data_IF_444061474842
#
_entry.id   IF_444061474842
#
_cell.length_a   1.000
_cell.length_b   1.000
_cell.length_c   1.000
_cell.angle_alpha   90.00
_cell.angle_beta   90.00
_cell.angle_gamma   90.00
#
_symmetry.space_group_name_H-M   'P 1'
#
loop_
_entity.id
_entity.type
_entity.pdbx_description
1 polymer ?
#
# COMPACT_ATOMS: atom_id res chain seq x y z
N UNK A 1 51.31 -4.54 3.12
CA UNK A 1 51.55 -3.30 3.20
C UNK A 1 50.58 -2.75 2.50
N UNK A 2 49.83 -2.00 3.06
CA UNK A 2 48.44 -1.27 2.43
C UNK A 2 49.64 -0.10 2.12
N UNK A 3 49.23 0.31 0.95
CA UNK A 3 49.81 1.70 -0.19
C UNK A 3 48.70 2.90 -0.24
N UNK A 4 48.76 3.91 0.71
CA UNK A 4 47.69 4.79 0.60
C UNK A 4 48.16 6.49 -0.18
N UNK A 5 47.80 6.46 -1.23
CA UNK A 5 48.25 7.34 -1.39
C UNK A 5 47.23 8.77 -1.62
N UNK A 6 47.93 10.07 -0.77
CA UNK A 6 47.42 11.14 -1.02
C UNK A 6 47.75 12.29 -1.66
N UNK A 7 46.80 12.53 -2.50
CA UNK A 7 47.21 13.58 -3.53
C UNK A 7 46.48 15.06 -3.27
N UNK A 8 47.25 15.76 -2.66
CA UNK A 8 46.93 17.76 -2.28
C UNK A 8 47.71 18.32 -2.81
N UNK A 9 46.93 19.58 -3.49
CA UNK A 9 47.81 20.69 -4.54
C UNK A 9 48.78 19.59 -5.33
N UNK A 10 50.00 19.74 -5.55
CA UNK A 10 50.59 19.38 -6.41
C UNK A 10 51.91 18.34 -5.90
N UNK A 11 51.32 18.16 -4.93
CA UNK A 11 52.09 17.01 -4.09
C UNK A 11 51.81 15.85 -4.01
N UNK A 12 52.21 14.65 -3.70
CA UNK A 12 52.39 13.70 -3.84
C UNK A 12 52.51 12.68 -2.15
N UNK A 13 51.49 12.31 -1.43
CA UNK A 13 52.05 11.97 -0.20
C UNK A 13 51.91 10.45 -0.42
N UNK A 14 52.73 9.54 -0.03
CA UNK A 14 53.02 8.38 -0.27
C UNK A 14 53.27 7.59 0.84
N UNK A 15 51.87 6.82 1.72
CA UNK A 15 51.91 6.29 3.48
C UNK A 15 51.97 4.83 2.90
N UNK A 16 53.08 4.35 3.60
CA UNK A 16 53.24 2.77 3.72
C UNK A 16 52.87 2.43 5.08
N UNK A 17 51.67 1.69 5.09
CA UNK A 17 51.02 1.29 6.25
C UNK A 17 51.47 -0.28 6.85
N UNK A 18 52.41 -0.58 7.94
CA UNK A 18 52.68 -1.87 8.52
C UNK A 18 52.40 -1.43 10.31
N UNK A 19 51.64 -2.72 10.28
CA UNK A 19 51.08 -3.01 11.89
C UNK A 19 50.53 -1.75 12.08
N UNK A 20 49.50 -0.96 12.24
CA UNK A 20 48.66 0.00 12.56
C UNK A 20 50.20 1.54 12.82
N UNK A 21 51.48 1.47 12.16
CA UNK A 21 51.97 2.24 11.99
C UNK A 21 52.27 2.99 10.60
N UNK A 22 52.21 4.43 10.31
CA UNK A 22 52.15 5.06 9.41
C UNK A 22 53.55 5.66 8.85
N UNK A 23 53.98 5.06 7.51
CA UNK A 23 55.25 5.61 7.41
C UNK A 23 55.51 6.42 6.08
N UNK A 24 55.72 7.91 6.19
CA UNK A 24 56.02 8.53 4.77
C UNK A 24 57.22 9.16 5.19
N UNK A 25 57.92 8.78 3.89
CA UNK A 25 59.21 8.68 3.56
C UNK A 25 59.05 10.19 2.25
N UNK A 26 59.99 11.29 2.69
CA UNK A 26 59.93 12.60 1.62
C UNK A 26 61.75 12.87 1.89
N UNK A 27 61.81 12.90 -0.08
CA UNK A 27 63.14 13.39 -0.36
C UNK A 27 63.49 14.28 0.28
N UNK A 28 64.78 14.28 0.61
CA UNK A 28 65.28 15.96 1.54
C UNK A 28 65.58 16.95 0.28
N UNK A 29 65.43 16.80 -1.05
CA UNK A 29 65.11 18.30 -2.01
C UNK A 29 64.02 18.26 -2.25
N UNK A 30 62.89 17.65 -1.57
CA UNK A 30 61.63 17.97 -1.55
C UNK A 30 61.05 18.93 0.38
N UNK A 31 61.82 18.90 0.87
CA UNK A 31 62.45 19.71 1.86
C UNK A 31 63.17 21.01 2.07
N UNK A 32 62.98 21.46 2.94
CA UNK A 32 64.02 22.97 3.18
C UNK A 32 65.04 22.57 4.54
N UNK A 33 65.17 21.52 5.40
CA UNK A 33 65.77 21.21 6.57
C UNK A 33 67.07 21.23 6.39
N UNK A 34 67.67 21.78 6.78
CA UNK A 34 69.21 21.69 7.39
C UNK A 34 69.26 21.10 8.73
N UNK A 35 68.68 21.31 9.69
CA UNK A 35 68.96 20.59 11.13
C UNK A 35 67.69 19.68 11.27
N UNK A 36 68.04 18.52 11.91
CA UNK A 36 67.41 17.64 12.73
C UNK A 36 66.28 18.28 13.51
N UNK A 37 67.16 19.10 14.59
CA UNK A 37 66.40 19.54 15.62
C UNK A 37 65.14 20.49 15.36
N UNK A 38 65.28 20.84 13.73
CA UNK A 38 63.93 21.72 13.37
C UNK A 38 62.77 21.07 13.62
N UNK A 39 62.95 19.53 13.38
CA UNK A 39 61.78 17.88 12.93
C UNK A 39 61.17 18.47 14.56
N UNK A 40 62.48 18.79 15.49
CA UNK A 40 61.62 18.65 16.92
C UNK A 40 60.22 19.10 17.24
N UNK A 41 59.00 19.77 16.50
CA UNK A 41 57.72 20.14 17.08
C UNK A 41 56.95 19.12 16.10
N UNK A 42 57.65 18.33 14.96
CA UNK A 42 56.57 17.23 14.61
C UNK A 42 56.72 15.83 15.34
N UNK A 43 57.49 15.99 16.10
CA UNK A 43 57.60 15.08 17.57
C UNK A 43 57.16 15.17 19.34
N UNK A 44 56.35 17.08 19.42
CA UNK A 44 55.75 17.00 19.89
C UNK A 44 54.15 16.51 20.22
N UNK A 45 54.10 16.19 20.97
CA UNK A 45 52.95 15.30 21.25
C UNK A 45 51.41 16.86 21.70
N UNK A 46 50.82 16.83 20.87
CA UNK A 46 49.24 17.27 20.98
C UNK A 46 48.16 16.70 20.92
N UNK A 47 47.25 17.09 21.59
CA UNK A 47 45.75 16.81 21.59
C UNK A 47 45.30 16.41 20.07
N UNK A 48 45.41 17.56 19.29
CA UNK A 48 45.28 17.30 17.59
C UNK A 48 46.17 16.68 16.42
N UNK A 49 47.24 16.00 17.41
CA UNK A 49 48.04 15.60 16.35
C UNK A 49 48.57 14.20 16.95
N UNK A 50 48.78 12.88 16.23
CA UNK A 50 48.98 11.77 16.36
C UNK A 50 50.50 11.32 16.83
N UNK A 51 50.97 11.07 17.62
CA UNK A 51 52.60 10.79 17.98
C UNK A 51 53.00 10.18 17.29
N UNK A 52 54.12 11.28 16.76
CA UNK A 52 54.93 10.63 15.58
C UNK A 52 56.20 11.02 15.96
N UNK A 53 57.38 10.14 15.02
CA UNK A 53 59.02 9.90 15.36
C UNK A 53 59.15 10.22 13.93
N UNK A 54 60.33 10.91 14.18
CA UNK A 54 61.27 11.27 13.01
C UNK A 54 62.62 11.04 12.86
N UNK A 55 62.80 10.29 11.73
CA UNK A 55 64.39 9.61 11.54
C UNK A 55 64.62 10.13 10.04
N UNK A 56 65.74 10.63 10.26
CA UNK A 56 66.68 11.47 9.42
C UNK A 56 67.86 10.28 8.79
N UNK A 57 67.91 10.05 7.16
CA UNK A 57 68.72 9.25 6.11
C UNK A 57 69.27 9.83 5.70
N UNK A 58 70.39 9.81 4.49
CA UNK A 58 71.38 10.24 4.16
C UNK A 58 70.25 11.48 2.72
N UNK A 59 69.41 10.53 2.32
CA UNK A 59 68.81 11.30 0.90
C UNK A 59 67.18 10.88 1.47
N UNK A 60 66.59 10.52 2.61
CA UNK A 60 65.34 10.40 2.24
C UNK A 60 64.98 10.94 4.45
N UNK A 61 63.95 11.67 4.85
CA UNK A 61 63.28 12.01 5.78
C UNK A 61 62.26 10.64 6.22
N UNK A 62 62.18 9.84 7.01
CA UNK A 62 61.06 8.75 7.92
C UNK A 62 60.44 9.23 8.97
N UNK A 63 58.70 9.52 8.12
CA UNK A 63 58.06 10.11 9.34
C UNK A 63 57.41 8.86 9.87
N UNK A 64 56.90 8.29 10.92
CA UNK A 64 56.59 7.53 11.81
C UNK A 64 55.55 7.83 12.14
N UNK A 65 54.37 7.53 12.54
CA UNK A 65 52.81 7.68 13.19
C UNK A 65 52.21 6.46 13.64
N UNK A 66 52.34 6.23 15.13
CA UNK A 66 51.52 5.63 15.70
C UNK A 66 49.90 5.62 16.23
N UNK A 67 49.29 4.99 15.07
CA UNK A 67 47.89 5.02 15.57
C UNK A 67 47.42 4.03 16.67
N UNK A 68 46.68 4.81 17.70
CA UNK A 68 45.97 3.96 18.66
C UNK A 68 44.98 3.36 18.32
N UNK A 69 44.79 1.89 18.93
CA UNK A 69 43.55 0.88 18.35
C UNK A 69 42.43 1.80 18.95
N UNK A 70 42.12 2.66 19.63
CA UNK A 70 40.71 3.22 19.99
C UNK A 70 40.35 3.77 18.96
N UNK A 71 41.51 4.44 17.72
CA UNK A 71 41.00 5.84 16.63
C UNK A 71 39.98 5.50 15.64
N UNK A 72 38.99 5.65 15.24
CA UNK A 72 37.95 5.71 13.92
C UNK A 72 38.50 6.22 12.97
N UNK A 73 38.30 5.46 11.81
CA UNK A 73 38.76 6.26 10.51
C UNK A 73 37.59 6.77 9.71
N UNK A 74 37.62 7.81 8.61
CA UNK A 74 36.98 8.58 8.02
C UNK A 74 35.48 7.43 8.02
N UNK A 75 35.92 6.53 7.07
CA UNK A 75 34.63 4.99 6.34
C UNK A 75 33.83 4.94 7.57
N UNK A 76 34.31 4.69 9.18
CA UNK A 76 33.69 4.54 10.02
C UNK A 76 32.57 5.69 10.63
N UNK A 77 33.10 6.43 9.74
CA UNK A 77 32.16 8.18 10.47
C UNK A 77 31.05 8.28 9.41
N UNK A 78 31.62 7.71 8.02
CA UNK A 78 30.46 8.10 7.48
C UNK A 78 29.06 6.92 7.35
N UNK A 79 29.49 6.40 8.43
CA UNK A 79 27.31 5.23 8.62
C UNK A 79 27.31 5.91 9.88
N UNK A 80 28.11 7.13 10.73
CA UNK A 80 27.06 6.80 11.92
C UNK A 80 25.86 8.16 11.27
N UNK A 81 24.98 8.41 12.25
CA UNK A 81 24.23 9.12 12.03
C UNK A 81 24.02 10.63 11.89
N UNK A 82 23.60 10.89 11.27
CA UNK A 82 23.59 12.82 10.70
C UNK A 82 23.84 13.45 12.03
N UNK A 83 23.59 13.75 12.98
CA UNK A 83 23.79 14.72 13.91
C UNK A 83 25.03 14.11 14.47
N UNK A 84 25.64 13.12 14.23
CA UNK A 84 27.10 12.67 14.80
C UNK A 84 27.86 13.12 13.81
N UNK A 85 27.92 13.08 12.57
CA UNK A 85 28.54 13.60 11.35
C UNK A 85 28.93 15.20 12.03
N UNK A 86 27.59 15.94 11.79
CA UNK A 86 27.46 17.58 12.43
C UNK A 86 28.44 17.60 13.28
N UNK A 87 28.09 16.78 14.36
CA UNK A 87 29.24 16.79 15.77
C UNK A 87 30.59 16.74 15.25
N UNK A 88 31.40 16.41 14.81
CA UNK A 88 32.48 15.88 14.37
C UNK A 88 32.72 17.04 13.18
N UNK A 89 32.20 17.39 12.42
CA UNK A 89 32.75 18.42 11.53
C UNK A 89 32.81 19.93 12.14
N UNK A 90 31.63 20.21 13.38
CA UNK A 90 31.83 21.16 14.44
C UNK A 90 33.38 21.30 15.02
N UNK A 91 33.88 19.85 15.36
CA UNK A 91 34.79 19.48 16.42
C UNK A 91 36.10 20.20 15.39
N UNK A 92 35.79 19.48 13.61
CA UNK A 92 36.78 19.99 13.27
C UNK A 92 37.58 21.79 12.70
N UNK A 93 36.47 21.73 12.70
CA UNK A 93 36.51 23.69 13.18
C UNK A 93 37.33 23.83 14.58
N UNK A 94 37.64 23.53 15.17
CA UNK A 94 38.83 23.51 16.56
C UNK A 94 39.97 23.75 15.65
N UNK A 95 40.33 23.01 14.49
CA UNK A 95 42.05 22.93 14.01
C UNK A 95 42.31 24.17 13.36
N UNK A 96 41.32 25.32 13.48
CA UNK A 96 41.26 26.54 12.59
C UNK A 96 42.88 26.96 13.81
N UNK A 97 42.23 27.26 15.14
CA UNK A 97 43.63 27.37 15.98
C UNK A 97 44.93 26.92 15.88
N UNK A 98 44.86 26.11 14.62
CA UNK A 98 46.52 25.78 14.68
C UNK A 98 47.41 26.56 13.47
N UNK A 99 45.92 27.44 12.74
CA UNK A 99 46.82 28.09 11.68
C UNK A 99 47.27 29.16 12.25
N UNK A 100 47.30 29.77 13.60
CA UNK A 100 48.20 30.48 14.58
C UNK A 100 49.48 29.95 14.89
N UNK A 101 49.60 28.48 14.31
CA UNK A 101 50.97 28.26 14.83
C UNK A 101 52.20 28.15 13.68
N UNK A 102 53.46 27.80 14.33
CA UNK A 102 54.33 27.28 12.85
C UNK A 102 53.97 26.18 12.72
N UNK A 103 53.24 25.03 12.97
CA UNK A 103 52.48 23.73 12.07
C UNK A 103 52.08 23.86 11.10
N UNK A 104 51.92 23.38 9.71
CA UNK A 104 51.02 23.77 8.86
C UNK A 104 50.48 22.25 8.86
N UNK A 105 49.52 22.20 7.88
CA UNK A 105 48.81 20.73 7.91
C UNK A 105 47.88 21.10 6.70
N UNK A 106 46.95 19.58 6.13
CA UNK A 106 45.66 19.87 5.56
C UNK A 106 44.85 19.19 5.63
N UNK A 107 43.67 19.47 5.62
CA UNK A 107 42.44 18.61 5.58
C UNK A 107 42.02 17.79 4.05
N UNK A 108 42.23 16.76 4.64
CA UNK A 108 41.75 15.43 3.71
C UNK A 108 41.22 14.38 4.61
N UNK A 109 40.13 13.50 4.00
CA UNK A 109 39.71 12.02 4.52
C UNK A 109 40.38 11.49 5.18
N UNK A 110 42.07 10.37 4.46
CA UNK A 110 42.55 9.98 4.55
C UNK A 110 43.52 10.67 5.74
N UNK A 111 43.75 12.03 5.91
CA UNK A 111 44.62 12.57 7.10
C UNK A 111 44.17 12.67 8.59
N UNK A 112 42.73 12.30 8.56
CA UNK A 112 42.00 12.29 9.85
C UNK A 112 41.58 11.43 10.51
N UNK A 113 41.87 10.98 11.99
CA UNK A 113 40.98 10.15 12.70
C UNK A 113 40.36 10.71 13.67
N UNK A 114 39.90 10.28 14.61
CA UNK A 114 38.86 10.39 15.55
C UNK A 114 39.07 9.65 16.88
N UNK A 115 38.65 10.13 17.74
CA UNK A 115 38.79 9.63 19.50
C UNK A 115 37.12 9.24 19.31
N UNK A 116 36.80 8.48 20.48
CA UNK A 116 35.31 8.02 21.02
C UNK A 116 34.38 9.20 21.32
N UNK A 117 35.28 10.45 21.37
CA UNK A 117 34.24 11.55 21.19
C UNK A 117 33.77 12.72 19.84
N UNK A 118 34.41 11.95 18.92
CA UNK A 118 34.88 12.29 17.95
C UNK A 118 35.46 13.86 17.42
N UNK A 119 36.46 13.78 18.19
CA UNK A 119 37.62 14.44 18.21
C UNK A 119 38.94 14.46 17.38
N UNK A 120 39.01 15.53 16.43
CA UNK A 120 39.87 15.24 15.34
C UNK A 120 41.50 15.02 15.21
N UNK A 121 42.09 14.16 15.19
CA UNK A 121 43.51 13.82 15.33
C UNK A 121 43.74 13.61 14.20
N UNK A 122 45.10 14.50 13.43
CA UNK A 122 45.84 14.69 12.35
C UNK A 122 46.71 14.09 12.24
N UNK A 123 46.98 12.75 10.66
CA UNK A 123 48.12 11.79 10.91
C UNK A 123 49.34 13.20 10.13
N UNK A 124 48.99 13.49 9.40
CA UNK A 124 50.54 13.97 9.12
C UNK A 124 50.50 15.91 9.01
N UNK A 125 51.17 15.98 9.74
CA UNK A 125 52.02 17.86 9.56
C UNK A 125 53.35 18.22 8.86
N UNK A 126 53.01 19.15 8.40
CA UNK A 126 54.31 19.80 8.54
C UNK A 126 54.60 21.30 8.93
N UNK A 127 55.46 21.77 8.58
CA UNK A 127 56.26 22.83 9.48
C UNK A 127 56.25 24.25 8.30
N UNK A 128 55.79 24.94 8.62
CA UNK A 128 56.11 26.56 7.97
C UNK A 128 57.33 27.04 7.36
N UNK A 129 57.75 27.25 5.91
CA UNK A 129 58.58 27.20 5.13
C UNK A 129 59.61 25.94 5.19
N UNK A 130 59.56 24.62 5.87
CA UNK A 130 60.44 23.95 6.17
C UNK A 130 60.03 22.36 5.98
N UNK A 131 58.87 22.08 5.83
CA UNK A 131 58.53 20.43 5.52
C UNK A 131 56.86 20.80 4.83
N UNK A 132 56.50 20.01 3.53
CA UNK A 132 55.52 20.80 2.89
C UNK A 132 54.16 19.72 3.97
N UNK A 133 53.01 20.48 3.97
CA UNK A 133 52.67 21.60 2.96
C UNK A 133 53.56 23.06 3.64
N UNK A 134 54.11 23.74 3.16
CA UNK A 134 54.84 24.85 3.09
C UNK A 134 53.86 26.28 3.78
N UNK A 135 52.88 26.15 3.61
CA UNK A 135 51.80 27.47 3.89
C UNK A 135 50.23 26.44 3.80
N UNK A 136 49.80 27.01 4.78
CA UNK A 136 48.10 26.99 5.11
C UNK A 136 47.23 28.42 5.42
N UNK A 137 46.90 28.87 4.58
CA UNK A 137 46.05 30.18 4.56
C UNK A 137 44.68 30.12 4.79
N UNK A 138 44.07 30.65 5.58
CA UNK A 138 42.45 30.75 5.91
C UNK A 138 41.39 30.89 4.83
N UNK A 139 41.79 31.10 3.35
CA UNK A 139 41.38 30.70 2.57
C UNK A 139 41.17 29.37 2.05
N UNK A 140 42.51 28.50 2.23
CA UNK A 140 43.03 27.30 1.81
C UNK A 140 41.98 26.26 2.78
N UNK A 141 41.82 26.60 3.77
CA UNK A 141 41.47 26.01 4.56
C UNK A 141 40.06 26.17 4.75
N UNK A 142 39.35 27.18 4.75
CA UNK A 142 37.73 27.37 4.09
C UNK A 142 37.19 26.25 3.06
N UNK A 143 38.28 26.33 1.96
CA UNK A 143 37.90 25.80 0.29
C UNK A 143 37.75 23.92 1.03
N UNK A 144 39.08 23.72 1.72
CA UNK A 144 39.27 22.11 2.22
C UNK A 144 38.65 21.58 3.17
N UNK A 145 37.71 22.38 3.81
CA UNK A 145 36.84 22.32 5.16
C UNK A 145 35.38 22.37 4.16
N UNK A 146 34.60 22.92 3.52
CA UNK A 146 33.75 23.37 2.46
C UNK A 146 33.47 21.92 1.82
N UNK A 147 34.86 21.34 1.21
CA UNK A 147 35.16 20.14 0.53
C UNK A 147 34.59 19.25 1.23
N UNK A 148 35.33 19.12 2.60
CA UNK A 148 35.18 18.12 3.49
C UNK A 148 33.38 17.60 4.24
N UNK A 149 33.23 19.01 4.49
CA UNK A 149 31.54 18.66 4.83
C UNK A 149 30.76 18.36 4.11
N UNK A 150 30.67 18.73 2.53
CA UNK A 150 30.22 18.34 1.30
C UNK A 150 30.35 16.54 0.95
N UNK A 151 31.36 16.16 1.41
CA UNK A 151 31.84 14.96 1.31
C UNK A 151 31.51 13.93 1.99
N UNK A 152 30.86 14.69 2.98
CA UNK A 152 30.57 13.66 4.43
C UNK A 152 28.83 13.68 3.91
N UNK A 153 28.12 14.54 3.59
CA UNK A 153 27.00 14.31 3.32
C UNK A 153 26.58 13.59 1.73
N UNK A 154 27.07 14.00 1.12
CA UNK A 154 27.19 13.73 -0.36
C UNK A 154 27.69 12.39 -0.82
N UNK A 155 26.76 11.33 -1.11
CA UNK A 155 27.55 9.93 -1.70
C UNK A 155 27.82 9.90 -2.90
N UNK A 156 27.55 10.93 -4.02
CA UNK A 156 27.90 11.27 -5.06
C UNK A 156 29.30 12.26 -5.58
N UNK A 157 29.78 12.46 -4.88
CA UNK A 157 30.97 13.40 -4.97
C UNK A 157 32.29 13.00 -3.60
N UNK A 158 33.29 12.71 -4.43
CA UNK A 158 34.59 12.44 -3.52
C UNK A 158 35.15 13.79 -2.77
N UNK A 159 35.76 14.08 -1.93
CA UNK A 159 36.77 14.98 -1.86
C UNK A 159 37.81 15.36 -2.68
N UNK A 160 38.29 14.40 -3.53
CA UNK A 160 39.45 15.36 -4.20
C UNK A 160 38.18 15.65 -5.68
N UNK A 161 37.50 15.39 -6.00
CA UNK A 161 36.72 15.60 -6.97
C UNK A 161 36.16 17.30 -6.82
N UNK A 162 35.75 17.41 -5.53
CA UNK A 162 35.40 18.65 -5.19
C UNK A 162 36.57 19.59 -4.58
N UNK A 163 37.52 19.31 -4.39
CA UNK A 163 39.00 20.02 -4.31
C UNK A 163 39.42 20.78 -5.33
N UNK A 164 39.13 19.48 -6.86
CA UNK A 164 39.72 19.92 -7.91
C UNK A 164 38.89 21.11 -8.75
N UNK A 165 37.49 21.09 -8.00
CA UNK A 165 36.91 22.28 -8.53
C UNK A 165 35.56 22.18 -9.23
N UNK A 166 35.00 20.57 -8.80
CA UNK A 166 33.78 20.24 -8.42
C UNK A 166 32.31 20.70 -7.60
N UNK A 167 32.96 21.47 -6.31
CA UNK A 167 32.51 22.60 -5.15
C UNK A 167 31.34 23.18 -5.77
N UNK A 168 31.23 23.67 -6.95
CA UNK A 168 30.45 24.68 -7.75
C UNK A 168 29.50 24.15 -8.25
N UNK A 169 29.27 22.41 -8.12
CA UNK A 169 28.32 21.79 -8.70
C UNK A 169 27.40 21.37 -7.90
N UNK A 170 28.23 21.31 -6.43
CA UNK A 170 27.46 20.42 -5.44
C UNK A 170 26.66 21.69 -4.84
N UNK A 171 25.29 21.34 -5.59
CA UNK A 171 24.06 22.34 -4.78
C UNK A 171 22.66 21.41 -5.05
N UNK A 172 23.04 20.55 -4.97
CA UNK A 172 21.85 19.08 -4.57
C UNK A 172 21.24 19.39 -3.25
N UNK A 173 21.71 19.70 -2.36
CA UNK A 173 20.61 20.12 -1.33
C UNK A 173 20.87 21.36 -1.06
N UNK A 174 19.77 22.31 -0.12
CA UNK A 174 19.59 23.12 0.70
C UNK A 174 20.88 23.73 1.42
N UNK A 175 21.02 22.38 2.49
CA UNK A 175 22.33 22.40 3.14
C UNK A 175 23.53 22.98 2.47
N UNK A 176 23.84 21.62 1.33
CA UNK A 176 25.69 22.24 0.67
C UNK A 176 24.94 23.21 -0.19
N UNK A 177 24.57 23.84 -0.76
CA UNK A 177 23.95 25.08 -1.28
C UNK A 177 24.72 26.22 -0.44
N UNK A 178 24.08 26.43 0.82
CA UNK A 178 24.52 27.24 2.26
C UNK A 178 25.91 27.00 2.63
N UNK A 179 26.54 25.91 2.46
CA UNK A 179 27.80 25.48 3.02
C UNK A 179 28.78 26.35 1.71
N UNK A 180 28.50 25.68 0.71
CA UNK A 180 29.33 27.15 -1.02
C UNK A 180 29.30 28.10 -0.48
N UNK A 181 27.96 28.93 -0.19
CA UNK A 181 27.69 30.25 -0.14
C UNK A 181 28.10 30.81 0.75
N UNK A 182 28.73 30.36 2.09
CA UNK A 182 29.10 30.83 3.43
C UNK A 182 30.51 31.77 3.09
N UNK A 183 30.65 32.38 2.79
CA UNK A 183 31.83 33.57 2.91
C UNK A 183 32.67 33.48 3.50
N UNK A 184 32.32 32.93 5.02
CA UNK A 184 33.83 32.79 6.11
C UNK A 184 33.54 31.98 7.13
N UNK A 185 34.49 31.41 7.70
CA UNK A 185 34.52 30.32 8.57
C UNK A 185 34.00 30.12 9.86
N UNK A 186 33.48 31.57 10.05
CA UNK A 186 32.45 31.40 11.72
C UNK A 186 30.79 31.06 11.05
N UNK A 187 30.91 32.22 9.56
CA UNK A 187 29.34 31.80 9.32
C UNK A 187 29.56 30.35 9.53
N UNK A 188 29.91 29.88 8.58
CA UNK A 188 29.98 28.35 8.18
C UNK A 188 30.31 27.53 9.62
N UNK A 189 30.99 27.55 10.71
CA UNK A 189 30.72 26.68 11.71
C UNK A 189 29.31 27.46 12.36
N UNK A 190 28.64 28.54 12.27
CA UNK A 190 27.71 29.09 12.95
C UNK A 190 26.31 28.04 11.81
N UNK A 191 26.33 27.88 11.17
CA UNK A 191 25.30 27.39 10.32
C UNK A 191 25.19 25.56 10.40
N UNK A 192 26.93 25.07 11.05
CA UNK A 192 26.93 23.76 11.34
C UNK A 192 25.93 23.14 12.36
N UNK A 193 27.09 24.01 13.42
CA UNK A 193 26.30 23.95 15.30
C UNK A 193 24.55 24.88 14.86
N UNK A 194 23.62 25.13 14.41
CA UNK A 194 22.20 25.64 13.68
C UNK A 194 21.80 23.99 13.38
N UNK A 195 22.36 23.68 12.79
CA UNK A 195 22.34 22.28 11.41
C UNK A 195 22.16 21.02 12.91
N UNK A 196 22.86 21.00 13.28
CA UNK A 196 23.57 20.05 14.77
C UNK A 196 22.43 20.16 15.87
N UNK A 197 22.29 21.07 16.30
CA UNK A 197 21.57 21.50 17.10
C UNK A 197 19.58 21.40 17.08
N UNK A 198 19.47 21.53 15.59
CA UNK A 198 18.17 21.26 15.34
C UNK A 198 18.02 19.98 14.24
N UNK A 199 19.00 19.23 14.41
CA UNK A 199 18.76 17.83 14.15
C UNK A 199 18.57 16.88 15.51
N UNK A 200 19.64 17.44 16.51
CA UNK A 200 19.48 16.56 17.91
C UNK A 200 18.13 16.82 18.41
N UNK A 201 17.66 17.91 18.32
CA UNK A 201 16.45 18.51 18.52
C UNK A 201 15.39 17.65 18.38
N UNK A 202 15.46 17.06 17.10
CA UNK A 202 14.41 16.39 15.85
C UNK A 202 14.64 15.00 16.36
N UNK A 203 15.93 14.54 16.83
CA UNK A 203 16.01 13.03 17.02
C UNK A 203 15.82 12.70 19.02
N UNK A 204 15.51 13.84 19.65
CA UNK A 204 15.47 13.77 20.90
C UNK A 204 13.79 13.55 21.25
N UNK A 205 12.93 14.18 20.02
CA UNK A 205 11.66 14.52 20.16
C UNK A 205 11.08 13.06 19.31
N UNK A 206 11.64 12.55 18.17
CA UNK A 206 10.92 10.82 17.32
C UNK A 206 11.83 10.04 17.94
N UNK A 207 13.05 9.82 18.60
CA UNK A 207 13.22 8.64 18.78
C UNK A 207 13.72 8.83 20.62
N UNK A 208 13.50 7.10 20.74
CA UNK A 208 13.88 6.78 21.98
C UNK A 208 14.36 6.03 22.00
N UNK A 209 15.33 5.61 23.30
CA UNK A 209 16.61 4.20 23.22
C UNK A 209 15.23 3.09 23.76
N UNK A 210 15.07 1.99 23.19
CA UNK A 210 14.12 1.12 24.31
C UNK A 210 14.67 -0.32 23.58
N UNK A 211 14.73 -0.82 24.56
CA UNK A 211 15.16 -2.34 24.76
C UNK A 211 14.81 -3.45 23.45
N UNK A 212 15.92 -3.42 22.34
CA UNK A 212 15.40 -4.12 21.19
C UNK A 212 14.63 -5.38 21.67
N UNK A 213 14.54 -6.32 22.46
CA UNK A 213 13.96 -7.14 22.91
C UNK A 213 12.51 -7.31 23.09
N UNK A 214 12.28 -6.42 23.93
CA UNK A 214 10.98 -5.85 24.39
C UNK A 214 10.04 -5.37 23.36
N UNK A 215 10.94 -4.39 21.89
CA UNK A 215 10.46 -3.76 21.67
C UNK A 215 10.03 -4.95 20.31
N UNK A 216 10.92 -6.01 19.94
CA UNK A 216 10.28 -6.89 19.45
C UNK A 216 9.18 -7.42 19.38
N UNK A 217 9.28 -8.15 20.81
CA UNK A 217 8.24 -9.00 21.60
C UNK A 217 6.72 -8.03 21.11
N UNK A 218 6.74 -7.03 21.39
CA UNK A 218 5.41 -5.96 21.80
C UNK A 218 4.83 -6.21 19.63
N UNK A 219 5.56 -5.86 19.15
CA UNK A 219 5.63 -5.77 17.30
C UNK A 219 5.19 -7.01 17.05
N UNK A 220 5.43 -8.18 17.54
CA UNK A 220 4.78 -9.77 16.61
C UNK A 220 3.64 -9.87 17.53
N UNK A 221 3.30 -9.69 19.12
CA UNK A 221 2.26 -9.77 19.83
C UNK A 221 1.04 -8.85 19.29
N UNK A 222 1.40 -7.56 18.38
CA UNK A 222 0.67 -6.28 18.07
C UNK A 222 0.44 -7.02 16.45
N UNK A 223 1.17 -8.02 15.93
CA UNK A 223 0.64 -8.44 14.64
C UNK A 223 -0.25 -10.03 14.77
N UNK A 224 0.27 -10.62 15.91
CA UNK A 224 -0.45 -11.58 16.60
C UNK A 224 -1.80 -11.65 16.68
N UNK A 225 -2.24 -10.35 17.39
CA UNK A 225 -2.89 -9.71 17.98
C UNK A 225 -4.65 -9.22 17.03
N UNK A 226 -3.65 -8.62 15.91
CA UNK A 226 -4.54 -8.28 14.77
C UNK A 226 -4.67 -9.17 13.35
N UNK A 227 -4.51 -10.24 13.63
CA UNK A 227 -4.64 -11.60 12.57
C UNK A 227 -5.63 -11.98 13.88
N UNK A 228 -5.67 -12.66 14.92
CA UNK A 228 -6.45 -13.05 15.95
C UNK A 228 -7.84 -12.26 15.50
N UNK A 229 -7.81 -11.30 15.79
CA UNK A 229 -9.02 -10.36 15.76
C UNK A 229 -9.79 -10.68 14.16
N UNK A 230 -9.07 -10.66 13.16
CA UNK A 230 -9.20 -10.61 11.85
C UNK A 230 -10.17 -12.10 11.70
N UNK A 231 -9.53 -13.39 12.48
CA UNK A 231 -10.18 -14.33 12.39
C UNK A 231 -11.48 -14.69 13.17
N UNK A 232 -11.54 -14.00 14.09
CA UNK A 232 -12.10 -13.64 14.85
C UNK A 232 -13.66 -12.94 14.23
N UNK A 233 -13.47 -11.68 13.98
CA UNK A 233 -14.35 -11.12 12.98
C UNK A 233 -15.07 -12.18 11.76
N UNK A 234 -14.69 -12.86 10.79
CA UNK A 234 -15.15 -13.40 9.98
C UNK A 234 -16.48 -14.06 10.17
N UNK A 235 -16.28 -14.94 11.46
CA UNK A 235 -17.38 -15.90 12.11
C UNK A 235 -18.76 -15.10 12.51
N UNK A 236 -18.35 -13.71 12.99
CA UNK A 236 -19.57 -12.99 13.64
C UNK A 236 -20.44 -11.95 12.24
N UNK A 237 -19.32 -11.95 11.45
CA UNK A 237 -19.89 -10.78 9.86
C UNK A 237 -21.21 -12.18 9.55
N UNK A 238 -20.74 -13.96 9.67
CA UNK A 238 -21.31 -14.92 9.05
C UNK A 238 -22.51 -14.68 9.78
N UNK A 239 -22.76 -14.42 11.23
CA UNK A 239 -23.47 -14.85 12.09
C UNK A 239 -24.64 -13.66 11.98
N UNK A 240 -23.84 -12.54 12.01
CA UNK A 240 -24.84 -11.13 11.87
C UNK A 240 -25.45 -11.17 10.68
N UNK A 241 -25.06 -11.46 9.40
CA UNK A 241 -25.66 -10.65 8.17
C UNK A 241 -26.02 -11.81 7.30
N UNK A 242 -26.13 -13.35 7.92
CA UNK A 242 -26.37 -14.39 7.04
C UNK A 242 -27.19 -15.57 7.97
N UNK A 243 -26.84 -15.42 9.08
CA UNK A 243 -27.70 -16.80 9.78
C UNK A 243 -28.45 -16.02 10.07
N UNK A 244 -28.61 -15.11 11.04
CA UNK A 244 -30.08 -14.05 11.79
C UNK A 244 -30.96 -14.39 11.08
N UNK A 245 -30.12 -13.03 9.67
CA UNK A 245 -31.40 -12.66 9.13
C UNK A 245 -32.24 -13.98 8.93
N UNK A 246 -32.03 -15.29 7.82
CA UNK A 246 -32.33 -16.23 7.31
C UNK A 246 -32.94 -16.90 8.62
N UNK A 247 -33.07 -17.10 10.09
CA UNK A 247 -33.92 -17.62 10.66
C UNK A 247 -34.69 -16.44 10.72
N UNK A 248 -34.73 -15.25 10.94
CA UNK A 248 -35.74 -14.57 10.92
C UNK A 248 -37.00 -14.81 9.82
N UNK A 249 -36.72 -14.64 8.38
CA UNK A 249 -37.42 -14.46 7.45
C UNK A 249 -37.66 -16.63 7.93
N UNK A 250 -37.18 -17.37 8.27
CA UNK A 250 -37.87 -18.59 8.27
C UNK A 250 -39.09 -18.54 9.11
N UNK A 251 -38.58 -18.26 10.33
CA UNK A 251 -39.61 -18.14 11.45
C UNK A 251 -40.84 -17.21 11.02
N UNK A 252 -40.71 -15.92 10.53
CA UNK A 252 -42.02 -15.21 9.70
C UNK A 252 -42.82 -16.00 9.01
N UNK A 253 -42.44 -16.86 7.88
CA UNK A 253 -42.87 -17.55 6.87
C UNK A 253 -43.43 -18.90 7.48
N UNK A 254 -42.84 -19.20 8.86
CA UNK A 254 -43.98 -20.19 9.71
C UNK A 254 -45.25 -19.37 10.41
N UNK A 255 -44.98 -17.98 10.62
CA UNK A 255 -46.22 -17.53 11.23
C UNK A 255 -47.32 -17.55 10.13
N UNK A 256 -46.76 -16.71 9.05
CA UNK A 256 -47.57 -16.82 7.60
C UNK A 256 -48.68 -18.04 7.66
N UNK A 257 -47.54 -18.71 7.40
CA UNK A 257 -48.18 -20.22 7.01
C UNK A 257 -49.04 -20.36 7.84
N UNK A 258 -48.89 -20.43 9.36
CA UNK A 258 -49.72 -20.98 9.99
C UNK A 258 -51.14 -19.49 10.39
N UNK A 259 -51.06 -18.52 9.84
CA UNK A 259 -51.82 -17.58 9.09
C UNK A 259 -52.90 -17.65 7.84
N UNK A 260 -52.32 -18.91 7.24
CA UNK A 260 -52.78 -19.13 5.88
C UNK A 260 -52.12 -18.01 4.76
N UNK A 261 -51.81 -17.34 5.10
CA UNK A 261 -51.40 -16.16 4.07
C UNK A 261 -50.28 -16.83 3.60
N UNK A 262 -50.20 -18.01 2.34
CA UNK A 262 -49.00 -18.58 1.24
C UNK A 262 -48.93 -17.68 0.59
N UNK A 263 -49.01 -16.43 0.44
CA UNK A 263 -48.25 -15.57 -0.72
C UNK A 263 -47.29 -14.66 0.08
N UNK A 264 -47.35 -14.54 1.48
CA UNK A 264 -46.54 -13.76 2.18
C UNK A 264 -45.25 -14.95 2.43
N UNK A 265 -45.26 -15.85 2.61
CA UNK A 265 -44.62 -17.15 2.61
C UNK A 265 -43.64 -17.30 1.72
N UNK A 266 -44.24 -16.96 0.21
CA UNK A 266 -43.41 -17.48 -0.57
C UNK A 266 -42.37 -16.09 -0.82
N UNK A 267 -43.16 -14.82 -0.94
CA UNK A 267 -42.10 -13.50 -0.59
C UNK A 267 -40.96 -13.27 0.60
N UNK A 268 -41.20 -13.98 1.67
CA UNK A 268 -40.31 -13.87 2.69
C UNK A 268 -38.87 -15.47 2.52
N UNK A 269 -39.46 -15.96 1.73
CA UNK A 269 -38.32 -17.22 1.11
C UNK A 269 -37.96 -17.32 0.41
N UNK A 270 -38.14 -16.14 -0.84
CA UNK A 270 -37.91 -15.72 -2.22
C UNK A 270 -36.25 -16.17 -2.84
N UNK A 271 -35.47 -14.63 -1.78
CA UNK A 271 -34.43 -14.61 -2.12
C UNK A 271 -33.44 -15.69 -1.11
N UNK A 272 -34.48 -16.99 -0.80
CA UNK A 272 -33.03 -17.75 0.06
C UNK A 272 -33.10 -19.37 -0.99
N UNK A 273 -31.91 -19.93 -1.34
CA UNK A 273 -31.99 -20.80 -1.92
C UNK A 273 -32.77 -22.16 -1.43
N UNK A 274 -33.49 -22.73 -2.68
CA UNK A 274 -34.27 -23.88 -2.07
C UNK A 274 -33.43 -24.95 -1.33
N UNK A 275 -32.48 -24.87 -1.58
CA UNK A 275 -31.86 -26.27 -1.15
C UNK A 275 -30.74 -26.26 0.97
N UNK A 276 -30.99 -24.82 0.81
CA UNK A 276 -30.64 -24.21 1.94
C UNK A 276 -31.63 -24.20 2.97
N UNK A 277 -32.72 -24.53 2.88
CA UNK A 277 -34.01 -24.47 3.35
C UNK A 277 -33.89 -25.67 4.44
N UNK A 278 -34.43 -25.71 5.78
CA UNK A 278 -34.31 -26.86 6.34
C UNK A 278 -35.41 -27.64 6.16
N UNK A 279 -35.91 -28.75 6.02
CA UNK A 279 -37.12 -29.75 5.44
C UNK A 279 -38.27 -29.44 5.89
N UNK A 280 -38.60 -28.24 6.85
CA UNK A 280 -39.63 -27.99 7.38
C UNK A 280 -40.30 -26.69 7.04
N UNK A 281 -39.23 -25.97 6.26
CA UNK A 281 -39.16 -24.72 5.42
C UNK A 281 -39.60 -24.82 4.34
N UNK A 282 -38.86 -26.07 3.40
CA UNK A 282 -39.25 -26.38 2.19
C UNK A 282 -40.82 -27.40 1.97
N UNK A 283 -41.29 -27.99 3.59
CA UNK A 283 -42.83 -28.03 3.17
C UNK A 283 -43.54 -27.03 3.09
N UNK A 284 -43.56 -26.19 4.30
CA UNK A 284 -43.61 -24.83 4.15
C UNK A 284 -44.37 -23.96 3.05
N UNK A 285 -42.91 -24.07 2.16
CA UNK A 285 -43.06 -22.93 0.92
C UNK A 285 -43.54 -24.20 -0.49
N UNK A 286 -43.21 -25.53 -0.37
CA UNK A 286 -43.89 -25.88 -1.50
C UNK A 286 -45.31 -26.79 -1.62
N UNK A 287 -45.77 -26.09 -0.44
CA UNK A 287 -47.16 -26.17 0.29
C UNK A 287 -47.61 -24.93 -0.44
N UNK A 288 -47.05 -23.44 -0.02
CA UNK A 288 -47.68 -22.39 -0.71
C UNK A 288 -47.61 -21.99 -2.07
N UNK A 289 -46.53 -23.30 -2.76
CA UNK A 289 -46.73 -22.48 -3.84
C UNK A 289 -47.89 -23.35 -4.58
N UNK A 290 -48.11 -24.83 -4.13
CA UNK A 290 -49.18 -25.62 -4.80
C UNK A 290 -50.64 -24.83 -4.35
N UNK A 291 -50.54 -24.37 -3.27
CA UNK A 291 -52.18 -23.44 -2.88
C UNK A 291 -52.51 -21.95 -3.94
N UNK A 292 -51.14 -21.63 -4.06
CA UNK A 292 -51.03 -20.49 -5.37
C UNK A 292 -50.94 -20.95 -7.00
N UNK A 293 -51.00 -22.03 -7.14
CA UNK A 293 -51.20 -22.46 -8.69
C UNK A 293 -52.19 -22.37 -8.77
N UNK A 294 -52.40 -22.61 -10.08
CA UNK A 294 -53.70 -22.36 -11.19
C UNK A 294 -54.06 -23.50 -11.45
N UNK A 295 -54.56 -23.84 -10.30
CA UNK A 295 -55.13 -25.69 -10.43
C UNK A 295 -56.76 -25.75 -9.95
N UNK A 296 -57.23 -26.61 -10.38
CA UNK A 296 -58.56 -26.77 -9.27
C UNK A 296 -58.23 -26.98 -8.71
N UNK A 297 -59.04 -27.04 -7.08
CA UNK A 297 -58.80 -27.36 -5.93
C UNK A 297 -59.14 -29.01 -5.42
N UNK A 298 -59.14 -29.92 -6.50
CA UNK A 298 -59.88 -31.32 -6.33
C UNK A 298 -58.34 -31.44 -6.62
N UNK A 299 -57.40 -30.94 -7.69
CA UNK A 299 -56.01 -31.38 -8.14
C UNK A 299 -55.52 -30.60 -7.21
N UNK A 300 -55.36 -29.68 -6.87
CA UNK A 300 -54.33 -29.06 -5.64
C UNK A 300 -54.62 -30.19 -4.21
N UNK A 301 -55.39 -31.09 -3.74
CA UNK A 301 -55.75 -31.96 -2.79
C UNK A 301 -54.86 -33.06 -3.13
N UNK A 302 -55.56 -33.51 -4.22
CA UNK A 302 -54.93 -34.69 -4.85
C UNK A 302 -53.11 -34.46 -4.53
N UNK A 303 -52.58 -33.72 -4.59
CA UNK A 303 -50.85 -33.46 -5.06
C UNK A 303 -50.66 -33.32 -3.18
N UNK A 304 -51.23 -32.38 -2.37
CA UNK A 304 -51.30 -31.99 -1.37
C UNK A 304 -51.26 -33.72 -0.14
N UNK A 305 -51.68 -34.73 -0.11
CA UNK A 305 -51.79 -35.77 -0.07
C UNK A 305 -50.39 -36.44 -0.32
N UNK A 306 -49.63 -36.28 -1.37
CA UNK A 306 -48.09 -36.80 -0.90
C UNK A 306 -47.25 -35.83 -0.94
N UNK A 307 -47.78 -34.45 -0.20
CA UNK A 307 -46.87 -33.54 0.62
C UNK A 307 -46.95 -33.59 1.81
N UNK A 308 -46.05 -33.73 2.98
CA UNK A 308 -45.72 -34.03 3.96
C UNK A 308 -44.48 -32.75 4.38
N UNK A 309 -44.09 -32.96 6.04
CA UNK A 309 -42.65 -32.27 6.47
C UNK A 309 -41.62 -33.71 6.15
N UNK A 310 -42.43 -35.12 6.03
CA UNK A 310 -41.58 -36.52 5.64
C UNK A 310 -41.02 -37.09 4.36
N UNK A 311 -42.26 -35.93 3.60
CA UNK A 311 -42.31 -36.43 1.95
C UNK A 311 -40.41 -36.25 1.75
N UNK A 312 -40.33 -36.69 0.52
CA UNK A 312 -39.02 -36.79 -0.22
C UNK A 312 -38.50 -35.23 -0.55
N UNK A 313 -37.47 -34.64 0.19
CA UNK A 313 -37.04 -33.29 0.14
C UNK A 313 -36.67 -32.49 -1.53
N UNK A 314 -36.32 -33.82 -2.84
CA UNK A 314 -37.09 -33.29 -4.00
C UNK A 314 -38.18 -33.26 -4.27
N UNK A 315 -39.11 -33.71 -3.98
CA UNK A 315 -40.20 -33.90 -3.90
C UNK A 315 -40.75 -32.40 -3.71
N UNK A 316 -40.43 -32.66 -2.82
CA UNK A 316 -40.94 -30.82 -2.12
C UNK A 316 -39.98 -29.74 -3.16
N UNK A 317 -38.84 -29.41 -3.42
CA UNK A 317 -37.84 -28.89 -3.79
C UNK A 317 -38.36 -28.81 -5.53
N UNK A 318 -39.50 -30.05 -6.08
CA UNK A 318 -39.83 -29.65 -7.50
C UNK A 318 -41.03 -28.76 -7.68
N UNK A 319 -41.68 -28.72 -6.43
CA UNK A 319 -42.43 -28.13 -6.07
C UNK A 319 -42.71 -26.70 -6.40
N UNK A 320 -41.21 -26.39 -5.63
CA UNK A 320 -40.59 -25.03 -5.23
C UNK A 320 -40.10 -24.59 -6.30
N UNK A 321 -39.66 -25.35 -7.08
CA UNK A 321 -38.92 -24.68 -8.46
C UNK A 321 -39.78 -25.04 -8.86
N UNK A 322 -40.85 -25.40 -9.67
CA UNK A 322 -41.92 -24.76 -10.26
C UNK A 322 -42.81 -23.67 -10.01
N UNK A 323 -42.82 -23.49 -9.01
CA UNK A 323 -43.33 -22.24 -8.72
C UNK A 323 -42.88 -21.37 -8.48
N UNK A 324 -41.21 -21.12 -8.70
CA UNK A 324 -40.26 -20.10 -8.52
C UNK A 324 -40.56 -19.70 -10.24
N UNK A 325 -40.41 -20.69 -11.34
CA UNK A 325 -40.60 -20.45 -12.43
C UNK A 325 -39.08 -21.14 -13.07
N UNK A 326 -38.62 -21.78 -12.25
CA UNK A 326 -37.46 -22.98 -12.90
C UNK A 326 -37.81 -24.19 -13.03
N UNK A 327 -38.16 -24.08 -14.13
CA UNK A 327 -39.14 -24.80 -15.12
C UNK A 327 -37.80 -26.36 -15.05
N UNK A 328 -36.33 -25.95 -15.50
CA UNK A 328 -35.65 -26.86 -15.94
C UNK A 328 -35.44 -27.80 -14.94
N UNK A 329 -34.88 -27.15 -13.99
CA UNK A 329 -34.35 -27.31 -12.13
C UNK A 329 -35.80 -28.71 -11.78
N UNK A 330 -36.92 -27.98 -11.76
CA UNK A 330 -38.01 -28.90 -11.78
C UNK A 330 -38.23 -30.20 -12.30
N UNK A 331 -38.22 -29.74 -13.74
CA UNK A 331 -38.12 -31.06 -14.70
C UNK A 331 -37.02 -32.60 -14.67
N UNK A 332 -35.77 -31.83 -14.32
CA UNK A 332 -34.71 -32.37 -13.80
C UNK A 332 -34.88 -33.48 -12.15
N UNK A 333 -35.64 -32.74 -11.79
CA UNK A 333 -35.80 -33.42 -9.89
C UNK A 333 -37.21 -34.52 -10.52
N UNK A 334 -38.15 -34.06 -11.41
CA UNK A 334 -38.77 -34.73 -11.50
C UNK A 334 -38.48 -36.50 -12.39
N UNK A 335 -37.62 -35.98 -13.15
CA UNK A 335 -37.02 -37.63 -14.04
C UNK A 335 -36.04 -37.84 -13.10
N UNK A 336 -35.33 -37.44 -11.64
CA UNK A 336 -35.05 -38.14 -10.98
C UNK A 336 -35.63 -38.95 -10.22
N UNK A 337 -36.81 -38.07 -9.41
CA UNK A 337 -37.90 -39.24 -8.94
C UNK A 337 -38.56 -40.23 -9.48
N UNK A 338 -38.51 -40.10 -11.20
CA UNK A 338 -39.17 -41.20 -11.98
C UNK A 338 -40.94 -40.92 -11.82
N UNK A 339 -41.42 -39.69 -11.36
CA UNK A 339 -42.59 -39.50 -11.39
C UNK A 339 -43.17 -38.96 -12.80
N UNK A 340 -44.05 -39.61 -13.92
CA UNK A 340 -44.05 -39.72 -15.10
C UNK A 340 -45.18 -38.30 -15.08
N UNK A 341 -45.80 -37.84 -14.13
CA UNK A 341 -47.07 -37.11 -13.80
C UNK A 341 -45.93 -35.65 -13.67
N UNK A 342 -45.35 -35.63 -13.08
CA UNK A 342 -44.61 -34.42 -12.31
C UNK A 342 -43.98 -33.98 -13.65
N UNK A 343 -43.21 -35.12 -14.78
CA UNK A 343 -42.34 -34.57 -15.49
C UNK A 343 -42.78 -34.16 -17.08
N UNK A 344 -44.50 -34.93 -16.98
CA UNK A 344 -45.48 -34.05 -18.04
C UNK A 344 -46.03 -32.66 -17.66
N UNK A 345 -46.10 -32.29 -16.15
CA UNK A 345 -46.79 -30.87 -15.97
C UNK A 345 -45.45 -30.05 -15.89
N UNK A 346 -44.28 -30.40 -15.54
CA UNK A 346 -42.80 -29.56 -15.99
C UNK A 346 -42.69 -29.30 -17.23
N UNK A 347 -42.70 -29.89 -18.37
CA UNK A 347 -42.51 -29.89 -19.89
C UNK A 347 -44.02 -29.10 -20.16
N UNK A 348 -45.38 -29.33 -19.74
CA UNK A 348 -46.45 -28.07 -20.07
C UNK A 348 -45.99 -26.78 -19.56
N UNK A 349 -45.44 -26.55 -18.49
CA UNK A 349 -44.97 -25.14 -17.53
C UNK A 349 -43.79 -24.73 -18.71
N UNK A 350 -43.18 -25.67 -19.04
CA UNK A 350 -41.72 -24.92 -20.10
C UNK A 350 -42.39 -24.41 -21.65
N UNK A 351 -43.08 -25.50 -22.15
CA UNK A 351 -44.28 -24.61 -23.20
C UNK A 351 -44.86 -23.43 -22.72
N UNK A 352 -45.71 -23.01 -21.85
CA UNK A 352 -46.67 -22.08 -21.47
C UNK A 352 -45.70 -21.12 -21.32
N UNK A 353 -44.40 -20.85 -20.46
CA UNK A 353 -43.00 -20.18 -20.73
C UNK A 353 -42.56 -19.71 -21.98
N UNK A 354 -42.21 -20.85 -22.76
CA UNK A 354 -41.62 -20.22 -23.82
C UNK A 354 -42.75 -19.97 -24.81
N UNK A 355 -43.81 -20.31 -25.05
CA UNK A 355 -45.41 -19.50 -25.56
C UNK A 355 -45.22 -17.80 -24.96
N UNK A 356 -45.10 -17.96 -24.02
CA UNK A 356 -45.47 -16.32 -23.25
C UNK A 356 -44.20 -15.31 -23.49
N UNK A 357 -43.21 -15.63 -23.93
CA UNK A 357 -41.93 -15.24 -23.70
C UNK A 357 -41.81 -13.84 -24.88
N UNK A 358 -42.21 -12.93 -24.68
CA UNK A 358 -41.91 -12.01 -25.60
C UNK A 358 -40.25 -11.63 -26.13
N UNK A 359 -39.08 -12.26 -25.86
CA UNK A 359 -37.98 -12.02 -26.22
C UNK A 359 -37.41 -12.77 -27.32
N UNK A 360 -38.27 -13.78 -27.43
CA UNK A 360 -37.91 -15.10 -28.34
C UNK A 360 -38.75 -14.45 -29.74
N UNK A 361 -38.29 -15.10 -30.84
CA UNK A 361 -38.54 -14.80 -32.27
C UNK A 361 -39.51 -15.69 -32.37
N UNK A 362 -40.22 -15.35 -33.45
CA UNK A 362 -41.11 -16.68 -33.46
C UNK A 362 -40.92 -17.78 -34.24
N UNK A 363 -39.76 -18.07 -34.94
CA UNK A 363 -39.52 -19.55 -34.96
C UNK A 363 -38.65 -19.26 -34.26
N UNK A 364 -38.18 -19.38 -33.10
CA UNK A 364 -37.43 -19.76 -31.88
C UNK A 364 -38.37 -20.33 -31.22
N UNK A 365 -39.41 -19.47 -30.71
CA UNK A 365 -40.91 -20.01 -29.64
C UNK A 365 -41.09 -21.23 -30.92
N UNK A 366 -41.19 -21.47 -31.95
CA UNK A 366 -41.94 -22.48 -32.50
C UNK A 366 -41.01 -23.77 -32.34
N UNK A 367 -39.90 -23.72 -32.56
CA UNK A 367 -38.98 -24.61 -32.28
C UNK A 367 -38.57 -25.11 -31.07
N UNK A 368 -38.77 -23.86 -30.44
CA UNK A 368 -38.55 -24.50 -28.42
C UNK A 368 -39.92 -25.19 -28.21
N UNK A 369 -41.04 -24.44 -28.36
CA UNK A 369 -42.31 -25.32 -28.37
C UNK A 369 -42.39 -26.45 -29.00
N UNK A 370 -42.11 -26.95 -30.27
CA UNK A 370 -42.03 -28.06 -30.78
C UNK A 370 -41.18 -29.58 -29.88
N UNK A 371 -40.08 -29.00 -29.91
CA UNK A 371 -39.17 -29.67 -28.87
C UNK A 371 -39.55 -30.48 -27.58
N UNK A 372 -40.04 -29.19 -26.62
CA UNK A 372 -40.41 -29.19 -25.46
C UNK A 372 -42.06 -30.64 -25.54
N UNK A 373 -42.80 -30.47 -26.94
CA UNK A 373 -43.77 -31.23 -27.29
C UNK A 373 -43.82 -32.79 -27.68
N UNK A 374 -42.67 -32.99 -28.51
CA UNK A 374 -41.81 -33.87 -28.68
C UNK A 374 -41.33 -34.74 -27.64
N UNK A 375 -40.94 -33.98 -26.32
CA UNK A 375 -40.52 -34.87 -25.56
C UNK A 375 -42.03 -35.17 -24.65
N UNK A 376 -42.35 -34.41 -24.48
CA UNK A 376 -44.28 -34.49 -23.87
C UNK A 376 -44.63 -35.77 -24.28
N UNK A 377 -45.03 -36.00 -25.65
CA UNK A 377 -45.42 -37.10 -26.31
C UNK A 377 -44.83 -37.99 -26.40
N UNK A 378 -43.28 -38.08 -26.54
CA UNK A 378 -42.28 -39.90 -26.15
C UNK A 378 -42.55 -39.80 -24.40
N UNK A 379 -42.99 -39.05 -23.60
CA UNK A 379 -42.88 -39.51 -22.30
C UNK A 379 -44.44 -40.09 -22.13
N UNK A 380 -45.69 -39.65 -22.93
CA UNK A 380 -47.08 -39.38 -22.86
C UNK A 380 -47.35 -41.04 -23.34
N UNK A 381 -46.54 -41.37 -24.29
CA UNK A 381 -46.61 -42.51 -25.27
C UNK A 381 -45.99 -43.64 -24.27
N UNK A 382 -44.36 -43.42 -23.61
CA UNK A 382 -43.85 -44.22 -22.75
C UNK A 382 -44.29 -44.70 -21.07
N UNK A 383 -45.36 -44.01 -20.88
CA UNK A 383 -46.07 -44.35 -19.37
C UNK A 383 -47.75 -44.60 -19.62
N UNK A 384 -48.47 -44.52 -21.30
CA UNK A 384 -49.57 -44.82 -21.43
C UNK A 384 -50.71 -44.18 -20.80
N UNK A 385 -50.10 -42.51 -20.32
CA UNK A 385 -51.05 -41.83 -19.39
C UNK A 385 -52.32 -40.87 -20.37
N UNK A 386 -53.29 -40.72 -19.51
CA UNK A 386 -54.23 -40.06 -20.46
C UNK A 386 -54.05 -38.46 -20.30
N UNK A 387 -54.29 -37.33 -21.17
CA UNK A 387 -54.10 -36.01 -20.74
C UNK A 387 -54.32 -35.33 -19.44
N UNK A 388 -53.52 -34.83 -18.72
CA UNK A 388 -54.04 -34.16 -17.41
C UNK A 388 -54.82 -32.79 -17.70
N UNK A 389 -55.06 -32.46 -18.84
CA UNK A 389 -56.09 -31.25 -19.81
C UNK A 389 -57.45 -31.81 -20.08
N UNK A 390 -57.84 -32.75 -20.15
CA UNK A 390 -59.43 -33.03 -20.83
C UNK A 390 -60.34 -32.74 -19.53
N UNK A 391 -60.61 -31.31 -19.45
CA UNK A 391 -62.17 -31.08 -18.36
C UNK A 391 -62.08 -29.87 -18.97
N UNK A 392 -61.70 -29.05 -20.60
CA UNK A 392 -61.88 -27.70 -20.63
C UNK A 392 -62.64 -28.44 -22.28
N UNK A 393 -63.46 -27.63 -22.62
CA UNK A 393 -64.39 -28.51 -24.38
C UNK A 393 -63.47 -27.52 -25.43
N UNK A 394 -64.02 -28.36 -26.04
CA UNK A 394 -63.23 -27.99 -27.60
C UNK A 394 -64.19 -27.25 -28.59
N UNK A 395 -64.07 -26.10 -28.78
CA UNK A 395 -64.81 -25.04 -30.15
C UNK A 395 -63.24 -24.02 -30.18
N UNK A 396 -62.96 -24.18 -32.26
CA UNK A 396 -62.20 -23.49 -32.48
C UNK A 396 -61.44 -23.72 -33.73
N UNK A 397 -61.57 -25.02 -34.08
CA UNK A 397 -60.93 -24.59 -35.41
C UNK A 397 -61.01 -24.12 -36.64
N UNK A 398 -60.43 -23.81 -37.06
CA UNK A 398 -60.52 -23.39 -39.01
C UNK A 398 -59.07 -23.36 -39.25
N UNK A 399 -58.66 -23.71 -40.09
CA UNK A 399 -57.87 -24.34 -40.91
C UNK A 399 -58.35 -23.04 -42.07
N UNK A 400 -57.25 -22.12 -43.15
CA UNK A 400 -56.97 -22.13 -44.23
C UNK A 400 -55.45 -21.57 -44.18
N UNK A 401 -54.86 -21.97 -45.83
CA UNK A 401 -53.74 -21.57 -46.18
C UNK A 401 -53.27 -20.93 -47.30
N UNK A 402 -52.98 -20.22 -47.47
CA UNK A 402 -52.47 -19.35 -48.98
C UNK A 402 -53.20 -18.20 -49.33
N UNK A 403 -52.64 -17.10 -49.93
CA UNK A 403 -52.41 -16.50 -50.90
C UNK A 403 -50.58 -15.03 -50.71
N UNK A 404 -49.82 -15.55 -51.57
CA UNK A 404 -48.76 -14.35 -51.09
C UNK A 404 -48.91 -13.58 -52.34
N UNK A 405 -48.13 -12.66 -52.36
CA UNK A 405 -48.03 -11.60 -52.80
C UNK A 405 -48.04 -10.71 -54.49
N UNK A 406 -47.89 -9.24 -54.46
CA UNK A 406 -47.03 -8.69 -54.66
C UNK A 406 -47.31 -7.02 -54.25
N UNK A 407 -45.81 -6.33 -53.70
CA UNK A 407 -45.06 -5.30 -54.11
C UNK A 407 -45.40 -4.27 -54.14
N UNK A 408 -44.95 -2.94 -54.71
CA UNK A 408 -44.19 -2.04 -53.64
C UNK A 408 -44.09 -0.61 -54.02
N UNK A 409 -43.71 0.07 -53.09
CA UNK A 409 -42.21 0.81 -53.37
C UNK A 409 -42.35 2.34 -52.63
N UNK A 410 -41.24 2.74 -51.22
CA UNK A 410 -40.59 3.14 -51.57
C UNK A 410 -40.80 5.41 -51.75
N UNK A 411 -39.61 5.61 -51.07
CA UNK A 411 -38.63 6.01 -50.02
C UNK A 411 -38.39 7.38 -49.70
N UNK A 412 -37.13 7.16 -48.52
CA UNK A 412 -37.09 8.33 -47.96
C UNK A 412 -36.93 9.93 -47.72
N UNK A 413 -36.75 10.06 -46.40
CA UNK A 413 -35.87 10.74 -45.26
C UNK A 413 -35.41 12.34 -45.70
N UNK A 414 -35.99 13.32 -44.58
CA UNK A 414 -34.81 13.76 -44.23
C UNK A 414 -35.57 15.80 -44.12
N UNK A 415 -35.64 15.77 -42.72
CA UNK A 415 -35.38 17.22 -42.38
C UNK A 415 -35.60 18.85 -42.54
N UNK A 416 -35.90 19.49 -41.05
CA UNK A 416 -36.01 20.72 -41.03
C UNK A 416 -37.61 21.37 -40.75
N UNK A 417 -37.79 22.05 -40.40
CA UNK A 417 -37.72 23.07 -39.08
C UNK A 417 -37.96 24.18 -38.70
N UNK A 418 -38.69 24.92 -37.40
CA UNK A 418 -38.88 26.53 -37.34
C UNK A 418 -40.13 26.29 -37.05
N UNK A 419 -40.65 27.49 -36.04
CA UNK A 419 -40.40 27.76 -34.71
C UNK A 419 -41.49 27.96 -34.48
N UNK A 420 -40.79 28.78 -33.35
CA UNK A 420 -42.04 29.99 -32.42
C UNK A 420 -43.35 29.72 -31.65
N UNK A 421 -43.23 30.30 -29.97
CA UNK A 421 -42.51 30.40 -29.04
C UNK A 421 -43.07 30.96 -27.81
N UNK A 422 -43.04 30.56 -26.60
CA UNK A 422 -42.74 31.35 -25.37
C UNK A 422 -42.84 30.32 -24.24
N UNK A 423 -41.76 29.99 -23.39
CA UNK A 423 -40.86 30.80 -22.70
C UNK A 423 -41.89 31.07 -21.21
N UNK A 424 -40.68 29.99 -19.76
CA UNK A 424 -39.71 29.66 -19.82
C UNK A 424 -39.81 29.44 -18.19
N UNK A 425 -38.89 28.65 -17.81
CA UNK A 425 -37.69 28.84 -17.59
C UNK A 425 -37.32 29.54 -15.57
N UNK A 426 -37.19 28.94 -14.57
CA UNK A 426 -35.88 27.77 -14.68
C UNK A 426 -35.29 27.64 -13.18
N UNK A 427 -34.93 27.02 -12.70
CA UNK A 427 -33.80 26.74 -11.67
C UNK A 427 -33.02 27.38 -10.34
N UNK A 428 -32.64 26.79 -9.38
CA UNK A 428 -31.20 27.16 -8.81
C UNK A 428 -31.46 26.67 -7.44
N UNK A 429 -30.47 25.32 -7.67
CA UNK A 429 -28.95 25.37 -7.31
C UNK A 429 -28.72 25.63 -5.86
N UNK A 430 -27.73 24.58 -5.03
CA UNK A 430 -26.28 24.63 -4.83
C UNK A 430 -25.79 25.78 -4.41
N UNK A 431 -25.28 25.28 -2.89
CA UNK A 431 -23.88 25.95 -2.46
C UNK A 431 -23.77 27.63 -2.41
N UNK A 432 -23.31 27.79 -0.66
CA UNK A 432 -22.28 28.09 -0.14
C UNK A 432 -21.98 28.45 1.47
N UNK A 433 -20.82 27.99 2.09
CA UNK A 433 -20.50 28.69 3.50
C UNK A 433 -21.08 29.96 3.91
N UNK A 434 -20.94 29.75 5.50
CA UNK A 434 -19.67 30.68 5.96
C UNK A 434 -20.52 30.81 7.41
N UNK A 435 -19.41 30.60 8.20
CA UNK A 435 -19.46 31.09 9.75
C UNK A 435 -19.41 32.51 10.25
N UNK A 436 -19.99 32.72 11.20
CA UNK A 436 -19.33 33.81 11.96
C UNK A 436 -19.99 35.52 11.70
N UNK A 437 -21.13 35.37 13.01
CA UNK A 437 -20.81 36.57 13.88
C UNK A 437 -22.03 36.37 15.20
N UNK A 438 -21.09 36.62 16.67
CA UNK A 438 -22.00 37.59 17.19
C UNK A 438 -22.89 37.27 18.65
N UNK A 439 -22.05 37.31 19.79
CA UNK A 439 -22.74 36.93 21.11
C UNK A 439 -21.46 36.92 22.13
N UNK A 440 -20.80 37.67 22.43
CA UNK A 440 -20.62 38.20 23.57
C UNK A 440 -20.95 38.27 24.67
N UNK A 441 -20.93 37.77 25.96
CA UNK A 441 -21.02 38.37 27.55
C UNK A 441 -20.36 37.47 28.30
N UNK A 442 -19.77 36.95 28.52
CA UNK A 442 -18.77 37.76 29.80
C UNK A 442 -19.11 37.82 30.89
N UNK A 443 -19.13 36.54 32.09
CA UNK A 443 -18.90 36.80 33.36
C UNK A 443 -18.17 36.05 33.97
N UNK A 444 -16.45 35.65 34.09
CA UNK A 444 -15.62 35.31 35.48
C UNK A 444 -16.20 36.27 36.54
N UNK A 445 -16.56 35.49 37.70
CA UNK A 445 -15.70 35.31 39.06
C UNK A 445 -16.24 34.33 40.16
N UNK A 446 -15.08 34.17 41.05
CA UNK A 446 -15.13 33.52 42.30
C UNK A 446 -15.14 31.86 42.01
N UNK A 447 -13.96 30.91 42.33
CA UNK A 447 -13.36 30.75 43.53
C UNK A 447 -13.54 30.69 44.83
N UNK A 448 -13.67 29.86 44.90
CA UNK A 448 -13.28 28.97 46.37
C UNK A 448 -14.29 28.70 47.17
N UNK A 449 -14.14 27.38 47.67
CA UNK A 449 -14.59 26.40 48.99
C UNK A 449 -15.40 25.46 48.47
N UNK A 450 -15.22 24.18 48.61
CA UNK A 450 -15.46 23.50 49.69
C UNK A 450 -15.28 22.01 49.43
N UNK A 451 -14.67 21.51 50.40
CA UNK A 451 -14.90 19.62 50.59
C UNK A 451 -14.27 18.70 50.01
#
# INVERSE_FOLDING_TARGET
MDEKIIQIESMTYKFSVEQDMWHLQLPKSQTRVRDVRQLALISEGTEFFVPASVKDSEDLITFSFKMDEGKRKWKDIQKLERHDQLRMLCNIGKLKNILASRITFFLHPDNLVFDENLMPSLIYRGIRDLVPPFDIDEAKFLHQYKCLIIAVFSKSHSFNDLYLGSLNNAKNTEFERKVNEAADFDTLLDLLKKSYFKEKKEVEKKMQFVPKKRFRLYKQLTFGLIALSVILAIPLVYFGFVKIPFQGHLLQAHRDFLSQDYSQVIVELDGEKPENIPDTGKYVLAYSYIKSEKLSDDQKDAILKNVSIKSDPNYLLYWIYNGRGDFERSVDLAKYLDDPQLIMYGFIKQIEKVKNNPDLTGTERENKVQKYLDQYNSYKEKYGLKSLTETENPDSTTNIQDASQSNETGNQESTNANTNENNQKDAAQETIKNQDTNGKADNQKKTDNKK
#
